data_IF_581039970864
#
_entry.id   IF_581039970864
#
_cell.length_a   1.000
_cell.length_b   1.000
_cell.length_c   1.000
_cell.angle_alpha   90.00
_cell.angle_beta   90.00
_cell.angle_gamma   90.00
#
_symmetry.space_group_name_H-M   'P 1'
#
loop_
_entity.id
_entity.type
_entity.pdbx_description
1 polymer ?
#
# COMPACT_ATOMS: atom_id res chain seq x y z
N UNK A 1 -8.50 -0.84 -13.69
CA UNK A 1 -7.31 -0.82 -14.08
C UNK A 1 -6.42 -2.40 -12.69
N UNK A 2 -6.49 -2.02 -11.40
CA UNK A 2 -6.39 -3.61 -10.87
C UNK A 2 -6.37 -4.89 -10.96
N UNK A 3 -7.61 -5.27 -11.62
CA UNK A 3 -7.53 -6.58 -11.64
C UNK A 3 -8.52 -6.66 -12.97
N UNK A 4 -8.60 -7.59 -13.96
CA UNK A 4 -9.83 -8.29 -15.01
C UNK A 4 -10.61 -8.49 -14.57
N UNK A 5 -10.95 -8.99 -13.51
CA UNK A 5 -11.64 -10.29 -12.97
C UNK A 5 -13.39 -9.29 -12.05
N UNK A 6 -12.94 -8.16 -11.92
CA UNK A 6 -14.14 -6.71 -11.06
C UNK A 6 -14.96 -6.28 -12.09
N UNK A 7 -15.93 -5.88 -12.51
CA UNK A 7 -16.70 -4.82 -13.51
C UNK A 7 -15.78 -3.65 -13.30
N UNK A 8 -14.70 -3.16 -12.82
CA UNK A 8 -14.25 -1.85 -12.52
C UNK A 8 -12.86 -2.15 -13.41
N UNK A 9 -12.94 -3.39 -14.14
CA UNK A 9 -11.88 -3.39 -15.11
C UNK A 9 -12.55 -2.63 -16.90
N UNK A 10 -11.72 -1.50 -16.96
CA UNK A 10 -12.35 -0.33 -17.99
C UNK A 10 -11.25 -0.75 -19.35
N UNK A 11 -10.54 -2.08 -18.87
CA UNK A 11 -9.72 -2.32 -20.54
C UNK A 11 -8.54 -0.80 -20.56
N UNK A 12 -7.96 -0.42 -19.72
CA UNK A 12 -7.00 0.48 -19.58
C UNK A 12 -5.81 0.12 -18.42
N UNK A 13 -4.76 0.25 -18.71
CA UNK A 13 -3.77 0.37 -17.48
C UNK A 13 -2.15 1.19 -18.21
N UNK A 14 -1.57 1.49 -17.30
CA UNK A 14 -0.61 2.00 -17.29
C UNK A 14 0.79 1.39 -17.62
N UNK A 15 0.56 0.10 -17.76
CA UNK A 15 1.42 -1.05 -18.32
C UNK A 15 0.46 -1.78 -19.30
N UNK A 16 1.22 -1.84 -20.80
CA UNK A 16 0.97 -2.21 -21.94
C UNK A 16 2.04 -3.33 -22.39
N UNK A 17 1.76 -4.05 -22.62
CA UNK A 17 2.34 -5.22 -23.57
C UNK A 17 1.76 -5.77 -24.82
N UNK A 18 2.57 -5.31 -26.36
CA UNK A 18 1.94 -5.44 -27.04
C UNK A 18 0.77 -4.91 -27.60
N UNK A 19 0.37 -3.65 -27.13
CA UNK A 19 -1.03 -3.41 -27.30
C UNK A 19 -2.06 -4.00 -25.94
N UNK A 20 -2.09 -4.54 -25.45
CA UNK A 20 -2.50 -5.22 -24.42
C UNK A 20 -2.36 -4.54 -22.82
N UNK A 21 -3.24 -4.30 -22.42
CA UNK A 21 -3.02 -3.52 -21.04
C UNK A 21 -3.60 -4.70 -19.91
N UNK A 22 -2.28 -4.67 -18.93
CA UNK A 22 -1.65 -5.38 -18.28
C UNK A 22 -2.53 -5.29 -16.99
N UNK A 23 -3.67 -5.67 -16.24
CA UNK A 23 -4.04 -5.25 -14.44
C UNK A 23 -2.92 -5.45 -13.75
N UNK A 24 -2.18 -4.41 -12.38
CA UNK A 24 -1.52 -4.25 -11.57
C UNK A 24 -1.51 -5.34 -11.07
N UNK A 25 -2.69 -6.51 -11.13
CA UNK A 25 -2.11 -7.24 -10.06
C UNK A 25 -1.52 -8.85 -10.78
N UNK A 26 -1.12 -8.71 -11.79
CA UNK A 26 -0.33 -9.45 -13.40
C UNK A 26 1.14 -8.98 -13.25
N UNK A 27 1.20 -7.40 -12.31
CA UNK A 27 2.69 -7.02 -12.94
C UNK A 27 3.56 -7.71 -11.80
N UNK A 28 3.28 -8.53 -11.10
CA UNK A 28 4.16 -9.27 -10.22
C UNK A 28 4.87 -10.33 -10.78
N UNK A 29 3.47 -11.16 -11.29
CA UNK A 29 4.17 -12.15 -12.28
C UNK A 29 4.93 -12.09 -13.26
N UNK A 30 4.52 -10.78 -14.07
CA UNK A 30 5.27 -10.11 -15.03
C UNK A 30 6.62 -10.21 -15.14
N UNK A 31 7.04 -9.69 -13.80
CA UNK A 31 7.88 -8.87 -13.73
C UNK A 31 9.24 -10.10 -13.24
N UNK A 32 8.50 -11.09 -12.32
CA UNK A 32 9.48 -12.39 -11.78
C UNK A 32 9.09 -13.62 -12.55
N UNK A 33 8.51 -13.64 -13.44
CA UNK A 33 8.53 -15.16 -14.16
C UNK A 33 9.06 -15.05 -15.60
N UNK A 34 10.36 -15.12 -15.89
CA UNK A 34 11.15 -15.69 -17.37
C UNK A 34 10.99 -17.36 -16.91
N UNK A 35 10.29 -17.17 -18.59
CA UNK A 35 10.06 -18.89 -18.72
C UNK A 35 11.68 -19.90 -18.78
N UNK A 36 12.73 -19.34 -18.25
CA UNK A 36 13.84 -19.94 -18.57
C UNK A 36 14.68 -20.04 -16.64
N UNK A 37 14.09 -20.46 -15.76
CA UNK A 37 14.24 -20.73 -14.56
C UNK A 37 15.37 -20.15 -14.03
N UNK A 38 15.59 -18.61 -14.57
CA UNK A 38 16.72 -17.56 -13.90
C UNK A 38 16.12 -16.18 -14.52
N UNK A 39 15.86 -15.12 -13.76
CA UNK A 39 15.33 -13.89 -14.09
C UNK A 39 16.11 -13.16 -14.85
N UNK A 40 15.33 -13.30 -16.32
CA UNK A 40 16.53 -12.29 -17.67
C UNK A 40 16.78 -11.40 -17.36
N UNK A 41 17.34 -10.33 -16.11
CA UNK A 41 17.20 -9.10 -15.60
C UNK A 41 17.59 -9.72 -14.06
N UNK A 42 18.53 -10.09 -12.95
CA UNK A 42 18.45 -10.13 -11.71
C UNK A 42 18.31 -8.53 -11.09
N UNK A 43 16.92 -8.46 -10.06
CA UNK A 43 16.69 -7.11 -9.62
C UNK A 43 16.21 -6.49 -10.36
N UNK A 44 15.20 -6.88 -11.54
CA UNK A 44 14.83 -6.11 -12.07
C UNK A 44 12.94 -5.67 -11.47
N UNK A 45 12.74 -6.88 -10.47
CA UNK A 45 11.60 -6.42 -10.12
C UNK A 45 11.47 -5.14 -8.47
N UNK A 46 12.86 -5.49 -8.02
CA UNK A 46 13.01 -4.46 -7.05
C UNK A 46 12.83 -3.43 -7.32
N UNK A 47 13.08 -2.88 -8.68
CA UNK A 47 13.21 -1.47 -8.91
C UNK A 47 11.89 -1.54 -9.84
N UNK A 48 11.11 -1.91 -10.20
CA UNK A 48 9.48 -1.75 -10.31
C UNK A 48 8.50 -1.86 -8.86
N UNK A 49 9.30 -2.56 -7.89
CA UNK A 49 8.66 -3.37 -6.97
C UNK A 49 7.97 -1.56 -6.48
N UNK A 50 8.70 -0.11 -6.34
CA UNK A 50 8.13 1.12 -6.03
C UNK A 50 7.31 1.43 -6.49
N UNK A 51 7.41 0.99 -8.09
CA UNK A 51 6.38 1.97 -8.87
C UNK A 51 4.70 0.91 -8.53
N UNK A 52 4.94 -0.15 -8.60
CA UNK A 52 3.79 -0.87 -8.95
C UNK A 52 3.16 -1.07 -7.28
N UNK A 53 4.08 -0.23 -6.67
CA UNK A 53 3.35 -0.34 -4.76
C UNK A 53 2.68 1.31 -5.02
N UNK A 54 3.60 2.20 -5.54
CA UNK A 54 2.87 3.34 -5.83
C UNK A 54 1.29 3.40 -6.53
N UNK A 55 0.95 2.62 -7.25
CA UNK A 55 -0.16 2.32 -8.21
C UNK A 55 -1.31 1.76 -7.18
N UNK A 56 -0.32 0.67 -6.77
CA UNK A 56 -1.25 -0.22 -5.80
C UNK A 56 -1.90 0.73 -4.59
N UNK A 57 -1.36 1.75 -4.38
CA UNK A 57 -1.84 2.83 -3.49
C UNK A 57 -2.82 3.77 -3.95
N UNK A 58 -2.51 4.26 -5.41
CA UNK A 58 -3.55 5.57 -6.43
C UNK A 58 -4.81 4.70 -5.96
N UNK A 59 -4.60 2.94 -6.69
CA UNK A 59 -5.73 2.84 -7.13
C UNK A 59 -6.64 1.96 -6.11
N UNK A 60 -5.99 1.60 -4.93
CA UNK A 60 -6.95 1.66 -3.86
C UNK A 60 -7.62 2.72 -3.34
N UNK A 61 -7.05 4.06 -3.40
CA UNK A 61 -7.89 4.97 -2.97
C UNK A 61 -8.69 5.17 -3.81
N UNK A 62 -8.73 5.30 -4.77
CA UNK A 62 -9.73 5.59 -6.20
C UNK A 62 -11.09 5.03 -5.90
N UNK A 63 -10.65 3.55 -5.52
CA UNK A 63 -11.88 2.44 -5.39
C UNK A 63 -12.25 3.00 -4.16
N UNK A 64 -11.89 3.41 -3.30
CA UNK A 64 -12.84 4.00 -2.10
C UNK A 64 -13.49 5.09 -2.20
N UNK A 65 -13.56 6.05 -3.61
CA UNK A 65 -14.76 7.05 -3.80
C UNK A 65 -15.32 6.96 -5.09
N UNK A 66 -15.48 7.68 -5.74
CA UNK A 66 -16.33 8.17 -7.05
C UNK A 66 -15.01 8.83 -7.71
N UNK A 67 -15.21 9.05 -9.09
CA UNK A 67 -14.21 9.34 -10.02
C UNK A 67 -14.18 10.98 -9.46
N UNK A 68 -15.06 11.40 -9.51
CA UNK A 68 -15.95 13.27 -9.29
C UNK A 68 -14.87 13.14 -7.84
N UNK A 69 -15.15 12.65 -6.35
CA UNK A 69 -14.57 12.70 -5.58
C UNK A 69 -13.11 12.84 -5.01
N UNK A 70 -12.41 11.96 -6.34
CA UNK A 70 -11.30 11.63 -5.60
C UNK A 70 -10.54 12.93 -6.55
N UNK A 71 -11.27 13.39 -8.15
CA UNK A 71 -10.40 14.47 -8.42
C UNK A 71 -10.63 15.93 -8.46
N UNK A 72 -11.61 15.50 -7.20
CA UNK A 72 -11.74 16.70 -6.60
C UNK A 72 -10.78 16.83 -5.35
N UNK A 73 -10.31 15.58 -4.57
CA UNK A 73 -9.52 15.79 -3.59
C UNK A 73 -7.55 16.33 -4.47
N UNK A 74 -7.79 15.66 -5.18
CA UNK A 74 -6.40 15.76 -5.91
C UNK A 74 -6.32 16.34 -7.21
N UNK A 75 -7.53 17.58 -7.34
CA UNK A 75 -7.07 18.62 -7.91
C UNK A 75 -6.54 20.11 -6.79
N UNK A 76 -6.08 20.72 -7.17
CA UNK A 76 -5.62 22.32 -7.06
C UNK A 76 -6.01 23.35 -8.65
N UNK A 77 -7.04 24.59 -8.19
CA UNK A 77 -7.50 25.20 -9.47
C UNK A 77 -7.95 24.94 -10.39
N UNK A 78 -8.80 23.62 -10.07
CA UNK A 78 -9.27 22.91 -11.59
C UNK A 78 -8.03 21.95 -12.13
N UNK A 79 -6.94 22.36 -11.88
CA UNK A 79 -5.80 21.14 -12.69
C UNK A 79 -5.24 19.83 -11.61
N UNK A 80 -5.65 18.50 -12.29
CA UNK A 80 -5.44 17.48 -11.69
C UNK A 80 -4.03 17.67 -11.17
N UNK A 81 -3.73 17.15 -9.81
CA UNK A 81 -2.24 17.00 -9.23
C UNK A 81 -1.48 16.07 -9.87
N UNK A 82 -0.18 16.23 -10.52
CA UNK A 82 0.46 15.19 -10.81
C UNK A 82 0.82 14.05 -10.05
N UNK A 83 0.91 12.79 -11.01
CA UNK A 83 1.52 11.46 -10.09
C UNK A 83 2.07 11.50 -8.77
N UNK A 84 3.15 12.07 -9.17
CA UNK A 84 3.99 12.50 -7.41
C UNK A 84 3.58 12.98 -6.49
N UNK A 85 2.52 13.89 -6.85
CA UNK A 85 1.88 14.93 -6.20
C UNK A 85 0.79 14.15 -5.25
N UNK A 86 0.18 13.51 -6.05
CA UNK A 86 -1.07 12.48 -5.88
C UNK A 86 -0.15 11.55 -4.56
N UNK A 87 0.72 10.66 -5.02
CA UNK A 87 1.57 9.71 -3.72
C UNK A 87 1.90 10.39 -2.85
N UNK A 88 2.58 11.69 -2.91
CA UNK A 88 2.87 12.08 -1.17
C UNK A 88 2.03 12.82 -0.78
N UNK A 89 0.61 12.86 -1.26
CA UNK A 89 -0.40 13.33 -0.74
C UNK A 89 -0.98 12.29 0.17
N UNK A 90 -1.12 11.21 -0.58
CA UNK A 90 -1.77 9.70 -0.11
C UNK A 90 -0.46 9.56 1.11
N UNK A 91 0.58 9.64 0.75
CA UNK A 91 1.46 8.93 2.25
C UNK A 91 1.22 10.16 3.01
N UNK A 92 0.94 11.36 2.73
CA UNK A 92 1.26 12.22 4.28
C UNK A 92 -0.30 11.72 5.00
N UNK A 93 -1.37 11.86 4.65
CA UNK A 93 -2.84 11.13 4.84
C UNK A 93 -3.01 9.96 5.33
N UNK A 94 -1.86 8.92 5.10
CA UNK A 94 -1.53 8.19 5.93
C UNK A 94 -0.68 7.77 7.14
N UNK A 95 -0.06 8.83 7.34
CA UNK A 95 0.98 9.08 8.35
C UNK A 95 -0.42 9.67 9.46
N UNK A 96 -0.79 10.72 8.87
CA UNK A 96 -1.85 11.40 9.66
C UNK A 96 -3.02 10.28 10.45
N UNK A 97 -3.65 9.27 9.70
CA UNK A 97 -4.25 8.08 10.14
C UNK A 97 -3.65 7.70 10.87
N UNK A 98 -2.12 6.87 10.51
CA UNK A 98 -1.13 6.42 11.56
C UNK A 98 -0.85 6.63 12.78
N UNK A 99 -0.64 8.26 12.85
CA UNK A 99 -1.08 9.29 14.46
C UNK A 99 -1.95 8.74 14.96
N UNK A 100 -3.17 9.09 13.99
CA UNK A 100 -4.61 9.30 15.10
C UNK A 100 -4.50 8.08 15.61
N UNK A 101 -4.41 6.54 15.13
CA UNK A 101 -4.87 5.45 15.21
C UNK A 101 -3.81 5.07 16.59
N UNK A 102 -2.52 5.17 16.50
CA UNK A 102 -1.29 4.85 16.86
C UNK A 102 -1.76 5.13 18.54
N UNK A 103 -2.65 7.21 18.60
CA UNK A 103 -2.64 7.77 19.73
C UNK A 103 -3.73 7.05 20.55
N UNK A 104 -5.26 6.47 19.30
CA UNK A 104 -6.05 5.99 20.20
C UNK A 104 -5.34 4.43 20.79
N UNK A 105 -4.36 3.74 19.72
CA UNK A 105 -4.09 2.66 20.85
C UNK A 105 -3.38 2.78 22.11
N UNK A 106 -2.56 3.70 22.31
CA UNK A 106 -1.91 4.07 23.18
C UNK A 106 -2.58 4.47 24.45
N UNK A 107 -3.84 5.32 24.34
CA UNK A 107 -4.76 5.48 24.99
C UNK A 107 -5.74 4.39 25.68
N UNK A 108 -6.39 3.40 24.70
CA UNK A 108 -7.07 2.38 24.54
C UNK A 108 -6.07 1.45 25.72
N UNK A 109 -4.93 0.83 24.99
CA UNK A 109 -4.31 -0.45 26.27
C UNK A 109 -3.79 0.41 26.90
N UNK A 110 -3.45 1.93 27.31
CA UNK A 110 -2.65 2.77 28.48
C UNK A 110 -1.51 1.17 29.23
N UNK A 111 -1.64 0.96 30.72
CA UNK A 111 -0.72 0.11 31.13
C UNK A 111 -0.34 -0.79 30.41
N UNK A 112 -1.34 -1.67 30.00
CA UNK A 112 -1.07 -3.03 28.62
C UNK A 112 -0.34 -3.02 27.56
N UNK A 113 0.00 -1.23 27.20
CA UNK A 113 0.42 -1.24 25.94
C UNK A 113 1.82 -1.84 25.54
N UNK A 114 2.91 -1.81 26.34
CA UNK A 114 3.76 -2.30 26.35
C UNK A 114 3.72 -4.36 26.34
N UNK A 115 2.81 -4.84 26.83
CA UNK A 115 2.67 -5.92 26.53
C UNK A 115 2.24 -6.63 25.38
N UNK A 116 0.87 -5.47 24.79
CA UNK A 116 0.59 -5.92 22.90
C UNK A 116 1.70 -5.27 21.91
N UNK A 117 2.15 -4.04 22.41
CA UNK A 117 2.86 -3.37 21.22
C UNK A 117 4.48 -3.34 21.58
N UNK A 118 5.12 -4.78 21.59
CA UNK A 118 6.48 -4.68 21.79
C UNK A 118 7.06 -6.08 20.53
N UNK A 119 8.03 -5.93 20.38
CA UNK A 119 9.22 -7.04 19.75
C UNK A 119 10.69 -7.44 20.08
N UNK A 120 10.47 -8.50 19.99
CA UNK A 120 12.23 -8.73 20.34
C UNK A 120 13.15 -8.54 19.49
N UNK A 121 14.00 -8.30 19.56
CA UNK A 121 15.38 -7.88 19.18
C UNK A 121 16.70 -8.39 20.00
N UNK A 122 17.42 -8.87 19.17
CA UNK A 122 18.54 -9.91 20.22
C UNK A 122 18.39 -10.18 21.78
N UNK A 123 17.35 -10.88 21.63
CA UNK A 123 16.83 -11.06 23.48
C UNK A 123 16.08 -10.24 24.31
N UNK A 124 16.19 -9.66 23.87
CA UNK A 124 16.00 -7.96 24.35
C UNK A 124 13.77 -7.61 24.06
N UNK A 125 13.42 -7.39 24.59
CA UNK A 125 11.90 -6.38 24.42
C UNK A 125 12.36 -5.47 24.23
N UNK A 126 11.49 -4.10 23.59
CA UNK A 126 11.49 -3.14 22.29
C UNK A 126 9.89 -3.22 22.23
N UNK A 127 9.38 -1.59 22.82
CA UNK A 127 8.30 -1.16 23.00
C UNK A 127 8.44 -0.46 21.43
N UNK A 128 7.18 -0.92 20.77
CA UNK A 128 6.99 0.21 19.33
C UNK A 128 6.29 1.56 19.43
N UNK A 129 7.59 2.35 18.81
CA UNK A 129 7.53 3.74 18.93
C UNK A 129 6.82 4.46 17.11
N UNK A 130 7.05 4.13 16.56
CA UNK A 130 6.39 3.87 15.32
C UNK A 130 4.49 4.14 15.15
N UNK A 131 4.00 5.01 14.83
CA UNK A 131 2.78 5.26 14.50
C UNK A 131 2.39 3.87 13.67
N UNK A 132 3.28 4.06 12.26
CA UNK A 132 2.37 2.36 11.57
C UNK A 132 2.92 0.95 12.01
N UNK A 133 3.80 1.20 12.80
CA UNK A 133 4.30 -0.56 13.76
C UNK A 133 2.73 -0.77 14.37
N UNK A 134 2.74 0.29 15.71
CA UNK A 134 1.54 0.29 16.35
C UNK A 134 0.05 -0.25 15.28
N UNK A 135 -0.35 0.70 14.32
CA UNK A 135 -1.38 0.70 13.75
C UNK A 135 -1.78 -0.61 13.22
N UNK A 136 -0.60 -0.75 12.87
CA UNK A 136 -0.48 -2.48 12.15
C UNK A 136 -0.99 -3.24 13.06
N UNK A 137 -0.76 -3.13 14.26
CA UNK A 137 -0.26 -4.39 15.58
C UNK A 137 -2.28 -4.35 15.91
N UNK A 138 -2.12 -2.87 16.16
CA UNK A 138 -3.83 -2.46 16.48
C UNK A 138 -4.86 -3.61 15.78
N UNK A 139 -4.31 -2.93 14.58
CA UNK A 139 -5.33 -3.19 13.61
C UNK A 139 -5.68 -5.03 13.31
N UNK A 140 -4.51 -5.44 13.89
CA UNK A 140 -4.38 -7.09 14.05
C UNK A 140 -5.42 -7.56 15.29
N UNK A 141 -5.05 -6.96 16.34
CA UNK A 141 -5.51 -7.32 17.78
C UNK A 141 -7.07 -7.13 17.49
N UNK A 142 -7.87 -6.14 16.78
CA UNK A 142 -9.16 -5.57 16.87
C UNK A 142 -9.78 -6.44 15.64
N UNK A 143 -8.75 -7.52 14.96
CA UNK A 143 -9.77 -8.32 13.87
C UNK A 143 -9.53 -7.75 12.64
N UNK A 144 -9.50 -6.10 12.70
CA UNK A 144 -9.45 -5.47 11.07
C UNK A 144 -8.30 -5.96 10.30
N UNK A 145 -8.52 -7.32 9.82
CA UNK A 145 -7.75 -7.78 8.67
C UNK A 145 -7.47 -6.60 7.83
N UNK A 146 -6.79 -5.58 7.26
CA UNK A 146 -6.48 -5.14 6.49
C UNK A 146 -5.35 -5.53 5.81
N UNK A 147 -5.20 -6.56 4.32
CA UNK A 147 -5.25 -7.30 3.67
C UNK A 147 -3.59 -7.07 3.43
N UNK A 148 -2.39 -6.38 4.22
CA UNK A 148 -1.49 -6.42 3.73
C UNK A 148 -0.31 -7.88 4.37
N UNK A 149 -0.23 -8.97 4.43
CA UNK A 149 0.58 -9.71 4.24
C UNK A 149 1.24 -9.56 2.74
N UNK A 150 2.34 -8.88 3.22
CA UNK A 150 3.68 -8.48 2.86
C UNK A 150 4.34 -9.81 3.47
N UNK A 151 4.60 -10.52 3.13
CA UNK A 151 5.89 -11.78 3.32
C UNK A 151 7.00 -11.08 3.82
N UNK A 152 6.75 -11.76 5.03
CA UNK A 152 8.71 -11.40 5.57
C UNK A 152 9.77 -12.57 4.64
N UNK A 153 10.82 -11.95 4.12
CA UNK A 153 12.08 -12.60 4.00
C UNK A 153 12.35 -13.36 4.88
#
# INVERSE_FOLDING_TARGET
MWDDTTPNWGGTSVLEIKGHPIPIVYWKDICMNSNCGSPWKPRQWHGMKSKWFNWKVVVHRYRQETDTSFWDEFSHNGQRLCFTKIIQRLSELRKDEDHATAEHARAEYATDFPTFFSYKKNGVSHIKTKPSDITKTYRLLKGISGGDSDGKD
#
